data_IF_730865520089
#
_entry.id   IF_730865520089
#
_cell.length_a   1.000
_cell.length_b   1.000
_cell.length_c   1.000
_cell.angle_alpha   90.00
_cell.angle_beta   90.00
_cell.angle_gamma   90.00
#
_symmetry.space_group_name_H-M   'P 1'
#
loop_
_entity.id
_entity.type
_entity.pdbx_description
1 polymer ?
#
# COMPACT_ATOMS: atom_id res chain seq x y z
N UNK A 1 -27.21 -27.04 -33.25
CA UNK A 1 -28.02 -26.56 -32.14
C UNK A 1 -27.11 -26.46 -31.03
N UNK A 2 -25.75 -26.96 -31.24
CA UNK A 2 -25.17 -27.54 -30.40
C UNK A 2 -23.88 -26.14 -30.36
N UNK A 3 -23.91 -25.63 -31.34
CA UNK A 3 -23.08 -24.69 -31.90
C UNK A 3 -22.90 -22.82 -30.70
N UNK A 4 -24.24 -23.48 -30.45
CA UNK A 4 -24.50 -21.68 -29.69
C UNK A 4 -24.05 -21.78 -28.52
N UNK A 5 -23.13 -23.01 -28.02
CA UNK A 5 -22.78 -23.44 -26.11
C UNK A 5 -21.50 -22.39 -26.22
N UNK A 6 -20.16 -22.59 -27.42
CA UNK A 6 -19.08 -22.29 -27.29
C UNK A 6 -19.23 -20.51 -27.76
N UNK A 7 -19.78 -20.18 -27.91
CA UNK A 7 -20.54 -18.57 -28.23
C UNK A 7 -20.99 -17.92 -26.93
N UNK A 8 -21.44 -18.68 -26.23
CA UNK A 8 -21.70 -18.38 -25.23
C UNK A 8 -20.76 -18.31 -24.29
N UNK A 9 -19.84 -18.93 -24.09
CA UNK A 9 -18.74 -19.21 -22.98
C UNK A 9 -17.98 -17.91 -23.69
N UNK A 10 -18.08 -18.12 -24.71
CA UNK A 10 -16.52 -16.55 -25.01
C UNK A 10 -17.70 -15.46 -24.76
N UNK A 11 -18.64 -15.30 -24.54
CA UNK A 11 -19.48 -13.84 -23.93
C UNK A 11 -19.19 -13.81 -22.33
N UNK A 12 -18.97 -14.63 -22.35
CA UNK A 12 -18.80 -15.20 -20.55
C UNK A 12 -17.41 -14.55 -20.23
N UNK A 13 -16.35 -14.80 -21.12
CA UNK A 13 -15.22 -14.87 -20.95
C UNK A 13 -15.10 -13.31 -21.01
N UNK A 14 -15.65 -12.60 -21.94
CA UNK A 14 -15.45 -11.28 -22.48
C UNK A 14 -16.01 -9.88 -21.11
N UNK A 15 -16.72 -11.10 -20.31
CA UNK A 15 -17.60 -10.38 -19.42
C UNK A 15 -16.41 -10.11 -18.07
N UNK A 16 -15.38 -11.49 -18.37
CA UNK A 16 -14.88 -11.31 -16.67
C UNK A 16 -12.97 -10.48 -17.14
N UNK A 17 -13.44 -9.29 -17.96
CA UNK A 17 -11.90 -8.33 -17.77
C UNK A 17 -12.12 -7.75 -16.52
N UNK A 18 -11.79 -8.22 -15.53
CA UNK A 18 -11.63 -7.65 -14.34
C UNK A 18 -11.20 -5.80 -14.08
N UNK A 19 -9.53 -6.04 -14.77
CA UNK A 19 -9.01 -4.74 -14.79
C UNK A 19 -9.56 -4.55 -13.39
N UNK A 20 -8.92 -3.00 -13.39
CA UNK A 20 -8.72 -2.04 -12.10
C UNK A 20 -10.05 -1.38 -12.14
N UNK A 21 -10.53 -1.34 -10.94
CA UNK A 21 -11.65 -0.74 -10.58
C UNK A 21 -11.44 0.43 -11.16
N UNK A 22 -12.41 0.97 -11.99
CA UNK A 22 -12.70 2.77 -12.18
C UNK A 22 -12.72 3.57 -11.39
N UNK A 23 -13.57 3.30 -10.11
CA UNK A 23 -13.85 4.25 -9.47
C UNK A 23 -13.21 4.71 -8.38
N UNK A 24 -11.82 3.85 -8.29
CA UNK A 24 -10.51 4.58 -7.70
C UNK A 24 -9.46 5.63 -8.59
N UNK A 25 -10.00 5.04 -9.98
CA UNK A 25 -9.08 5.80 -10.53
C UNK A 25 -8.89 7.19 -11.29
N UNK A 26 -8.23 8.00 -11.16
CA UNK A 26 -7.81 9.06 -11.34
C UNK A 26 -8.05 9.92 -12.95
N UNK A 27 -9.10 10.86 -13.44
CA UNK A 27 -9.38 11.12 -14.52
C UNK A 27 -7.69 11.64 -15.39
N UNK A 28 -8.01 11.24 -16.68
CA UNK A 28 -6.54 11.63 -17.18
C UNK A 28 -6.93 12.80 -17.45
N UNK A 29 -4.90 13.96 -17.21
CA UNK A 29 -4.70 14.97 -17.00
C UNK A 29 -5.13 15.27 -15.63
N UNK A 30 -5.14 14.54 -14.60
CA UNK A 30 -4.96 15.22 -13.47
C UNK A 30 -3.95 15.22 -12.82
N UNK A 31 -2.54 16.04 -12.59
CA UNK A 31 -1.82 15.44 -12.02
C UNK A 31 -1.59 15.32 -10.51
N UNK A 32 -1.18 14.24 -9.89
CA UNK A 32 -1.53 13.93 -8.08
C UNK A 32 -0.25 14.38 -7.63
N UNK A 33 -0.24 15.34 -6.51
CA UNK A 33 0.84 15.96 -5.94
C UNK A 33 1.57 14.35 -5.51
N UNK A 34 2.74 15.07 -5.25
CA UNK A 34 3.77 13.87 -4.95
C UNK A 34 3.43 13.99 -3.30
N UNK A 35 3.67 12.43 -2.95
CA UNK A 35 3.89 11.95 -1.09
C UNK A 35 5.23 12.99 -0.49
N UNK A 36 4.39 13.66 0.16
CA UNK A 36 5.54 14.14 1.26
C UNK A 36 6.86 13.29 1.48
N UNK A 37 7.84 13.92 1.40
CA UNK A 37 9.25 12.68 1.39
C UNK A 37 9.41 12.71 2.50
N UNK A 38 8.72 13.13 3.73
CA UNK A 38 9.35 12.66 5.26
C UNK A 38 8.54 11.11 5.33
N UNK A 39 7.68 10.15 4.30
CA UNK A 39 6.64 9.21 4.29
C UNK A 39 8.56 8.43 4.23
N UNK A 40 9.00 8.53 2.80
CA UNK A 40 9.97 7.57 2.80
C UNK A 40 10.88 7.50 3.48
N UNK A 41 10.90 8.62 4.64
CA UNK A 41 12.35 8.76 5.59
C UNK A 41 11.79 8.01 6.67
N UNK A 42 10.32 7.70 6.75
CA UNK A 42 10.16 7.23 7.94
C UNK A 42 10.68 5.19 7.95
N UNK A 43 10.03 5.13 6.30
CA UNK A 43 10.35 3.40 6.57
C UNK A 43 11.87 3.22 5.87
N UNK A 44 12.81 3.79 5.61
CA UNK A 44 14.16 3.85 5.46
C UNK A 44 15.05 3.01 6.17
N UNK A 45 14.67 3.69 7.99
CA UNK A 45 15.30 3.35 8.94
C UNK A 45 14.84 1.70 9.38
N UNK A 46 16.09 1.38 9.58
CA UNK A 46 16.37 -0.18 10.57
C UNK A 46 17.06 -0.19 11.50
N UNK A 47 16.50 -1.10 12.38
CA UNK A 47 17.06 -1.13 13.96
C UNK A 47 18.83 -2.27 13.00
N UNK A 48 19.56 -1.66 13.69
CA UNK A 48 20.79 -2.49 13.37
C UNK A 48 20.89 -3.47 14.35
N UNK A 49 21.21 -4.97 13.51
CA UNK A 49 20.98 -6.33 14.39
C UNK A 49 22.83 -6.16 14.75
N UNK A 50 23.21 -6.62 16.24
CA UNK A 50 24.78 -6.68 15.95
C UNK A 50 25.16 -8.06 15.76
N UNK A 51 26.23 -8.20 14.81
CA UNK A 51 26.60 -9.51 14.69
C UNK A 51 26.92 -10.53 15.70
N UNK A 52 27.92 -9.90 16.57
CA UNK A 52 29.07 -10.45 17.85
C UNK A 52 27.15 -11.06 19.05
N UNK A 53 27.88 -12.05 19.82
CA UNK A 53 27.26 -12.61 20.58
C UNK A 53 26.54 -11.60 21.40
N UNK A 54 24.71 -12.32 21.80
CA UNK A 54 24.33 -11.39 22.14
C UNK A 54 24.11 -11.99 23.68
N UNK A 55 23.97 -11.00 24.81
CA UNK A 55 23.25 -11.69 25.82
C UNK A 55 21.85 -11.32 26.10
N UNK A 56 21.63 -12.07 27.03
CA UNK A 56 19.99 -12.28 27.58
C UNK A 56 19.47 -10.26 27.41
N UNK A 57 20.18 -9.83 28.17
CA UNK A 57 20.05 -8.52 27.93
C UNK A 57 20.31 -7.67 27.25
N UNK A 58 20.91 -7.83 26.09
CA UNK A 58 21.40 -7.21 24.60
C UNK A 58 20.16 -7.50 24.62
N UNK A 59 20.14 -9.09 24.35
CA UNK A 59 18.86 -9.20 22.94
C UNK A 59 16.96 -9.00 23.99
N UNK A 60 17.14 -7.96 25.33
CA UNK A 60 15.97 -7.88 25.96
C UNK A 60 15.99 -5.83 25.11
N UNK A 61 16.58 -5.49 25.21
CA UNK A 61 17.31 -3.99 24.76
C UNK A 61 17.21 -3.97 22.98
N UNK A 62 17.57 -5.12 22.63
CA UNK A 62 17.23 -5.10 20.97
C UNK A 62 15.27 -5.19 20.57
N UNK A 63 15.23 -5.88 21.23
CA UNK A 63 13.24 -6.08 21.22
C UNK A 63 12.82 -5.16 21.36
N UNK A 64 13.29 -4.17 22.38
CA UNK A 64 12.36 -2.88 22.23
C UNK A 64 12.83 -2.42 21.82
N UNK A 65 13.69 -1.98 21.22
CA UNK A 65 14.59 -1.37 19.67
C UNK A 65 13.84 -1.65 18.80
N UNK A 66 13.28 -2.48 18.37
CA UNK A 66 12.49 -3.20 17.21
C UNK A 66 10.97 -2.88 17.54
N UNK A 67 10.32 -2.94 18.87
CA UNK A 67 9.31 -2.64 18.94
C UNK A 67 8.96 -1.18 19.14
N UNK A 68 10.18 -0.32 19.04
CA UNK A 68 9.79 1.10 18.88
C UNK A 68 9.66 1.77 17.97
N UNK A 69 10.77 0.96 16.72
CA UNK A 69 10.90 0.69 15.64
C UNK A 69 9.20 0.81 14.44
N UNK A 70 9.09 -0.56 15.17
CA UNK A 70 7.67 -0.62 14.53
C UNK A 70 6.69 -0.13 14.98
N UNK A 71 6.21 0.44 16.01
CA UNK A 71 5.38 1.42 16.28
C UNK A 71 5.52 2.63 15.39
N UNK A 72 6.36 3.11 15.51
CA UNK A 72 7.02 4.25 14.55
C UNK A 72 6.62 4.22 13.08
N UNK A 73 7.01 3.28 12.55
CA UNK A 73 6.76 2.86 11.23
C UNK A 73 4.89 2.68 10.86
N UNK A 74 4.38 1.96 12.02
CA UNK A 74 3.02 2.02 11.72
C UNK A 74 2.10 3.40 12.27
N UNK A 75 2.77 4.24 13.14
CA UNK A 75 2.17 5.38 12.58
C UNK A 75 2.14 6.20 11.58
N UNK A 76 3.45 6.14 11.07
CA UNK A 76 4.08 6.65 9.86
C UNK A 76 3.03 6.15 8.54
N UNK A 77 2.69 4.68 8.83
CA UNK A 77 1.65 4.36 7.51
C UNK A 77 0.55 4.76 7.71
N UNK A 78 -0.19 4.73 8.84
CA UNK A 78 -1.52 5.50 8.92
C UNK A 78 -1.43 7.05 8.43
N UNK A 79 -0.53 7.70 9.18
CA UNK A 79 -0.70 9.26 8.71
C UNK A 79 -0.06 9.26 6.80
N UNK A 80 0.14 8.16 6.54
CA UNK A 80 0.23 8.37 4.88
C UNK A 80 -1.12 7.79 4.37
N UNK A 81 -1.58 6.76 5.23
CA UNK A 81 -2.92 6.92 4.66
C UNK A 81 -4.06 7.42 4.74
N UNK A 82 -3.36 8.04 5.36
CA UNK A 82 -4.79 9.56 6.01
C UNK A 82 -4.65 10.76 4.56
N UNK A 83 -3.00 11.05 4.63
CA UNK A 83 -2.75 11.83 3.60
C UNK A 83 -3.07 11.07 1.84
N UNK A 84 -3.67 10.15 1.95
CA UNK A 84 -3.84 9.24 0.25
C UNK A 84 -5.05 9.38 0.24
N UNK A 85 -6.01 9.57 1.62
CA UNK A 85 -7.08 9.63 1.82
C UNK A 85 -7.85 10.98 1.69
N UNK A 86 -7.21 11.82 1.91
CA UNK A 86 -7.60 12.97 1.16
C UNK A 86 -6.91 13.68 -0.24
N UNK A 87 -5.95 13.10 -0.41
CA UNK A 87 -5.81 13.05 -1.99
C UNK A 87 -6.36 12.42 -2.68
N UNK A 88 -7.16 11.21 -2.63
CA UNK A 88 -8.47 10.63 -3.49
C UNK A 88 -9.68 11.16 -3.32
N UNK A 89 -10.14 12.37 -2.06
CA UNK A 89 -11.25 13.18 -2.10
C UNK A 89 -11.08 14.45 -2.65
N UNK A 90 -9.76 14.86 -2.81
CA UNK A 90 -9.50 15.83 -3.56
C UNK A 90 -9.33 15.87 -4.58
N UNK A 91 -8.77 14.70 -5.41
CA UNK A 91 -8.60 14.64 -6.73
C UNK A 91 -9.26 13.07 -7.50
N UNK A 92 -10.13 12.73 -7.05
CA UNK A 92 -10.46 11.52 -7.28
C UNK A 92 -12.06 11.66 -8.16
N UNK A 93 -12.93 10.61 -8.63
CA UNK A 93 -13.86 11.08 -9.24
C UNK A 93 -15.15 11.24 -8.32
N UNK A 94 -15.84 12.80 -8.92
CA UNK A 94 -17.04 13.01 -7.48
C UNK A 94 -17.52 12.23 -8.18
N UNK A 95 -18.81 12.09 -7.26
CA UNK A 95 -19.84 11.22 -7.39
C UNK A 95 -21.01 12.12 -7.83
#
# INVERSE_FOLDING_TARGET
>A
MMKLTPLLLLLLTAGVVPGCDPKGAVPPGVVLPHAPAHYAGCFKQLTTIPISSLTREKVVLLVAELRKSELAKSRCGRDLLDWYGRVRVAYGPKK
#
